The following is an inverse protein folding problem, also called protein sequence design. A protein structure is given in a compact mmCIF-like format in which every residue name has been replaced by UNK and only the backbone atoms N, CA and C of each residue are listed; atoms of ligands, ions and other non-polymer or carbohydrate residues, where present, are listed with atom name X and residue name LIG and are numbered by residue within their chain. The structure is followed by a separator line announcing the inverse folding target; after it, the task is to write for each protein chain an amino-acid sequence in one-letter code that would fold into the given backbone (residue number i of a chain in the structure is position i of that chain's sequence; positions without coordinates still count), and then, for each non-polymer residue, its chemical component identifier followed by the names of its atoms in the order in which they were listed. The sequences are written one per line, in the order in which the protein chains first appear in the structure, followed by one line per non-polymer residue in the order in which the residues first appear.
data_IF_408187391458
#
_entry.id   IF_408187391458
#
_cell.length_a   1.000
_cell.length_b   1.000
_cell.length_c   1.000
_cell.angle_alpha   90.00
_cell.angle_beta   90.00
_cell.angle_gamma   90.00
#
_symmetry.space_group_name_H-M   'P 1'
#
loop_
_entity.id
_entity.type
_entity.pdbx_description
1 polymer ?
#
# COMPACT_ATOMS: atom_id res chain seq x y z
N UNK A 1 1.77 0.69 4.94
CA UNK A 1 0.50 0.28 5.81
C UNK A 1 1.34 -1.27 6.48
N UNK A 2 0.12 -1.17 7.84
CA UNK A 2 -0.12 -2.81 8.00
C UNK A 2 -1.08 -3.24 8.47
N UNK A 3 -2.19 -4.00 7.95
CA UNK A 3 -3.37 -3.87 8.22
C UNK A 3 -3.80 -5.32 8.76
N UNK A 4 -4.10 -5.41 9.78
CA UNK A 4 -4.27 -6.64 11.37
C UNK A 4 -5.31 -6.49 11.55
N UNK A 5 -6.48 -7.76 11.67
CA UNK A 5 -7.41 -7.89 12.35
C UNK A 5 -7.24 -7.78 13.95
N UNK A 6 -7.75 -7.19 14.72
CA UNK A 6 -7.86 -7.32 15.74
C UNK A 6 -9.01 -7.77 16.46
N UNK A 7 -8.55 -8.76 17.67
CA UNK A 7 -8.87 -10.05 18.14
C UNK A 7 -10.66 -9.58 18.72
N UNK A 8 -11.01 -7.83 19.38
CA UNK A 8 -11.97 -7.37 19.43
C UNK A 8 -12.64 -6.64 19.02
N UNK A 9 -12.17 -6.33 17.46
CA UNK A 9 -12.99 -5.89 16.82
C UNK A 9 -13.71 -6.70 15.93
N UNK A 10 -15.19 -6.95 15.73
CA UNK A 10 -15.69 -7.75 14.65
C UNK A 10 -15.75 -7.37 13.77
N UNK A 11 -15.44 -8.14 12.40
CA UNK A 11 -15.46 -7.82 11.59
C UNK A 11 -16.31 -9.34 10.40
N UNK A 12 -16.23 -8.95 8.80
CA UNK A 12 -16.75 -10.19 8.13
C UNK A 12 -15.61 -11.00 7.64
N UNK A 13 -14.51 -10.64 7.98
CA UNK A 13 -13.23 -11.54 7.46
C UNK A 13 -12.00 -11.79 9.19
N UNK A 14 -11.46 -12.69 9.13
CA UNK A 14 -10.82 -12.65 10.42
C UNK A 14 -9.19 -13.55 10.15
N UNK A 15 -8.34 -13.13 11.12
CA UNK A 15 -7.02 -13.35 10.80
C UNK A 15 -6.74 -12.88 9.42
N UNK A 16 -6.73 -11.56 9.19
CA UNK A 16 -5.88 -10.13 8.08
C UNK A 16 -5.18 -9.98 8.88
N UNK A 17 -3.76 -10.21 7.87
CA UNK A 17 -2.20 -9.80 8.21
C UNK A 17 -1.64 -9.32 7.64
N UNK A 18 -1.75 -8.30 6.45
CA UNK A 18 -1.26 -8.06 5.04
C UNK A 18 -0.32 -6.56 5.47
N UNK A 19 0.53 -6.83 4.98
CA UNK A 19 1.64 -5.14 4.82
C UNK A 19 1.75 -4.95 3.19
N UNK A 20 0.93 -3.38 3.22
CA UNK A 20 0.53 -2.84 2.12
C UNK A 20 1.81 -1.75 2.24
N UNK A 21 2.72 -1.74 1.12
CA UNK A 21 4.09 -0.85 0.18
C UNK A 21 3.39 -0.49 -1.17
N UNK A 22 3.23 0.85 -0.94
CA UNK A 22 3.02 1.50 -2.20
C UNK A 22 3.79 2.79 -2.60
N UNK A 23 4.10 2.89 -3.51
CA UNK A 23 5.23 4.19 -4.20
C UNK A 23 4.37 5.45 -4.06
N UNK A 24 4.89 6.56 -3.52
CA UNK A 24 4.22 7.18 -3.02
C UNK A 24 4.99 9.11 -3.53
N UNK A 25 5.50 8.68 -4.34
CA UNK A 25 6.21 10.18 -5.32
C UNK A 25 6.03 9.80 -6.68
N UNK A 26 5.50 9.05 -7.43
CA UNK A 26 5.25 9.44 -8.74
C UNK A 26 4.15 8.41 -9.59
N UNK A 27 4.19 8.35 -10.82
CA UNK A 27 2.36 7.88 -11.26
C UNK A 27 0.96 9.01 -11.05
N UNK A 28 0.01 8.80 -11.00
CA UNK A 28 -1.08 9.75 -10.62
C UNK A 28 -0.73 10.76 -9.97
N UNK A 29 0.61 10.59 -9.23
CA UNK A 29 0.85 11.99 -8.28
C UNK A 29 2.20 12.74 -8.68
N UNK A 30 2.38 12.25 -9.84
CA UNK A 30 3.06 13.20 -10.94
C UNK A 30 2.46 14.20 -11.44
N UNK A 31 1.01 14.84 -11.61
CA UNK A 31 0.08 15.88 -11.26
C UNK A 31 -0.39 16.43 -12.48
N UNK A 32 0.47 15.91 -13.77
CA UNK A 32 0.46 16.32 -14.98
C UNK A 32 -0.92 16.25 -16.09
N UNK A 33 -1.65 17.37 -16.22
CA UNK A 33 -2.44 17.20 -16.55
C UNK A 33 -2.46 18.43 -18.07
N UNK A 34 -3.12 18.47 -18.39
CA UNK A 34 -4.00 19.72 -19.20
C UNK A 34 -5.06 19.16 -20.00
N UNK A 35 -6.06 20.41 -20.35
CA UNK A 35 -6.97 20.97 -21.02
C UNK A 35 -7.03 21.24 -22.33
N UNK A 36 -7.59 20.67 -23.63
CA UNK A 36 -7.86 21.30 -24.48
C UNK A 36 -9.24 21.35 -24.29
N UNK A 37 -10.27 22.18 -24.81
CA UNK A 37 -11.43 22.34 -25.27
C UNK A 37 -12.20 20.77 -25.71
N UNK A 38 -12.87 20.36 -24.34
CA UNK A 38 -13.27 19.05 -24.54
C UNK A 38 -12.57 18.11 -23.91
N UNK A 39 -11.53 18.40 -23.76
CA UNK A 39 -10.43 16.73 -24.05
C UNK A 39 -9.62 17.37 -22.91
N UNK A 40 -9.39 15.87 -22.09
CA UNK A 40 -8.51 16.43 -20.48
C UNK A 40 -7.62 15.34 -20.68
N UNK A 41 -6.11 15.32 -21.19
CA UNK A 41 -5.11 14.89 -20.54
C UNK A 41 -4.20 14.55 -19.52
N UNK A 42 -4.19 13.37 -18.85
CA UNK A 42 -3.48 12.29 -18.06
C UNK A 42 -2.57 11.99 -17.84
N UNK A 43 -1.19 12.70 -17.47
CA UNK A 43 -0.05 11.79 -17.56
C UNK A 43 0.74 11.01 -16.97
N UNK A 44 0.47 9.41 -16.52
CA UNK A 44 0.80 8.70 -15.58
C UNK A 44 2.49 8.71 -16.05
N UNK A 45 3.53 9.15 -14.72
CA UNK A 45 4.69 8.83 -15.23
C UNK A 45 5.39 7.73 -14.48
N UNK A 46 5.58 6.52 -14.81
CA UNK A 46 6.46 5.38 -14.13
C UNK A 46 8.07 5.35 -14.31
N UNK A 47 8.99 5.18 -13.63
CA UNK A 47 10.49 5.33 -13.83
C UNK A 47 10.80 3.67 -13.48
N UNK A 48 11.63 3.56 -14.02
CA UNK A 48 12.55 2.35 -13.61
C UNK A 48 13.46 2.63 -12.36
N UNK A 49 14.03 3.78 -11.97
CA UNK A 49 14.41 3.92 -10.28
C UNK A 49 13.53 3.75 -9.08
N UNK A 50 12.63 4.43 -9.29
CA UNK A 50 11.40 4.23 -8.33
C UNK A 50 10.70 3.05 -8.30
N UNK A 51 11.24 2.22 -9.42
CA UNK A 51 9.76 1.29 -9.56
C UNK A 51 11.10 0.43 -8.91
N UNK A 52 11.98 0.12 -8.71
CA UNK A 52 13.36 -0.62 -8.53
C UNK A 52 13.31 -0.29 -6.85
N UNK A 53 13.49 0.60 -6.66
CA UNK A 53 13.63 1.57 -5.23
C UNK A 53 12.15 1.15 -4.21
N UNK A 54 11.43 0.87 -4.68
CA UNK A 54 10.40 0.47 -3.79
C UNK A 54 9.58 -0.58 -4.00
N UNK A 55 10.17 -1.77 -4.61
CA UNK A 55 10.41 -3.01 -4.95
C UNK A 55 11.49 -3.82 -4.09
N UNK A 56 12.67 -2.86 -4.28
CA UNK A 56 13.79 -3.57 -3.16
C UNK A 56 13.52 -2.99 -1.30
N UNK A 57 12.76 -2.33 -1.07
CA UNK A 57 12.01 -1.65 -0.08
C UNK A 57 10.70 -2.77 0.47
N UNK A 58 10.09 -2.87 -0.57
CA UNK A 58 8.98 -4.46 0.01
C UNK A 58 10.00 -5.69 0.22
N UNK A 59 11.17 -6.23 -0.61
CA UNK A 59 11.53 -7.42 -0.40
C UNK A 59 12.31 -7.57 0.86
N UNK A 60 13.18 -6.18 1.34
CA UNK A 60 13.83 -5.74 2.24
C UNK A 60 12.90 -6.00 4.00
N UNK A 61 11.70 -5.01 3.84
CA UNK A 61 10.67 -5.11 4.41
C UNK A 61 10.43 -6.78 5.23
N UNK A 62 9.75 -7.23 3.85
CA UNK A 62 9.26 -8.67 3.81
C UNK A 62 10.29 -9.63 5.16
N UNK A 63 11.68 -9.68 4.26
CA UNK A 63 12.59 -10.67 4.67
C UNK A 63 12.78 -10.09 5.95
N UNK A 64 13.07 -8.84 6.65
CA UNK A 64 13.55 -8.45 8.16
C UNK A 64 12.08 -8.64 8.82
N UNK A 65 10.86 -8.75 8.69
CA UNK A 65 9.50 -8.85 9.13
C UNK A 65 9.48 -10.83 9.17
N UNK A 66 10.04 -11.53 8.85
CA UNK A 66 10.26 -13.08 8.70
C UNK A 66 8.97 -13.26 7.64
N UNK A 67 8.45 -12.45 6.79
CA UNK A 67 7.09 -12.71 5.89
C UNK A 67 7.71 -13.16 4.40
N UNK A 68 6.91 -13.94 3.86
CA UNK A 68 7.36 -14.82 3.33
C UNK A 68 6.99 -15.21 1.55
N UNK A 69 5.95 -14.32 1.67
CA UNK A 69 5.38 -13.75 0.27
C UNK A 69 5.55 -12.01 -0.28
N UNK A 70 5.59 -12.10 -1.34
CA UNK A 70 5.76 -10.09 -2.01
C UNK A 70 4.53 -10.96 -3.52
N UNK A 71 3.96 -9.86 -3.05
CA UNK A 71 2.63 -9.96 -4.55
C UNK A 71 3.20 -8.33 -5.41
N UNK A 72 3.53 -8.29 -6.02
CA UNK A 72 3.38 -6.83 -7.19
C UNK A 72 2.10 -7.17 -7.67
N UNK A 73 1.11 -5.67 -6.98
CA UNK A 73 -0.23 -5.69 -7.95
C UNK A 73 0.11 -4.37 -8.94
N UNK A 74 -0.73 -4.67 -10.00
CA UNK A 74 -0.75 -4.28 -11.24
C UNK A 74 -1.78 -3.83 -12.12
N UNK A 75 -1.61 -3.42 -13.38
CA UNK A 75 -2.47 -3.61 -14.78
C UNK A 75 -2.25 -4.10 -16.11
N UNK A 76 -0.77 -4.38 -15.80
CA UNK A 76 0.43 -4.55 -17.14
C UNK A 76 -0.55 -5.39 -18.24
N UNK A 77 -1.53 -5.56 -17.61
CA UNK A 77 -2.64 -6.41 -19.65
C UNK A 77 -3.24 -5.32 -20.12
N UNK A 78 -3.45 -4.25 -19.59
CA UNK A 78 -3.98 -2.98 -20.17
C UNK A 78 -2.75 -1.81 -20.53
N UNK A 79 -1.68 -1.25 -19.61
CA UNK A 79 -0.82 -0.47 -19.46
C UNK A 79 0.38 -1.27 -19.50
N UNK A 80 0.30 -1.93 -20.80
CA UNK A 80 1.70 -2.93 -21.35
C UNK A 80 3.35 -2.55 -20.54
N UNK A 81 3.59 -0.50 -20.95
CA UNK A 81 4.47 -0.17 -20.91
C UNK A 81 5.20 0.23 -19.50
N UNK A 82 4.28 1.03 -19.04
CA UNK A 82 4.44 1.52 -17.56
C UNK A 82 3.97 0.78 -16.47
N UNK A 83 3.11 -0.32 -16.35
CA UNK A 83 2.58 -1.01 -15.28
C UNK A 83 3.93 -2.36 -15.45
N UNK A 84 4.08 -2.67 -17.07
CA UNK A 84 4.58 -3.52 -17.41
C UNK A 84 6.01 -3.20 -16.97
N UNK A 85 7.06 -2.00 -16.88
CA UNK A 85 8.35 -1.57 -16.59
C UNK A 85 8.12 -1.61 -15.24
N UNK A 86 7.23 -1.26 -14.13
CA UNK A 86 7.14 -1.63 -12.78
C UNK A 86 7.13 -3.04 -12.56
N UNK A 87 6.68 -4.40 -13.38
CA UNK A 87 6.38 -5.38 -12.71
C UNK A 87 7.71 -6.25 -13.47
N UNK A 88 8.29 -5.69 -14.21
CA UNK A 88 9.68 -6.04 -14.88
C UNK A 88 10.96 -5.66 -13.39
N UNK A 89 10.92 -4.78 -12.89
CA UNK A 89 11.28 -3.93 -11.54
C UNK A 89 10.96 -4.74 -10.48
N UNK A 90 10.10 -5.05 -10.46
CA UNK A 90 9.64 -6.33 -9.24
C UNK A 90 10.15 -8.07 -8.92
N UNK A 91 10.28 -8.15 -10.50
CA UNK A 91 10.81 -9.35 -10.58
C UNK A 91 12.50 -9.38 -10.88
N UNK A 92 13.02 -8.45 -11.29
CA UNK A 92 14.31 -7.99 -10.80
C UNK A 92 14.93 -7.88 -9.61
N UNK A 93 14.28 -7.57 -8.83
CA UNK A 93 14.56 -7.65 -7.06
C UNK A 93 14.42 -8.70 -6.17
N UNK A 94 13.03 -9.38 -7.14
CA UNK A 94 12.86 -11.01 -6.48
C UNK A 94 14.04 -11.34 -6.89
N UNK A 95 14.51 -11.56 -7.80
CA UNK A 95 16.04 -12.75 -8.37
C UNK A 95 17.10 -12.61 -7.06
N UNK A 96 16.91 -11.40 -6.54
CA UNK A 96 17.78 -11.19 -5.17
C UNK A 96 17.03 -11.87 -4.02
N UNK A 97 16.04 -11.95 -3.90
CA UNK A 97 15.09 -12.55 -2.42
C UNK A 97 14.95 -14.58 -2.25
N UNK A 98 15.82 -15.34 -3.04
CA UNK A 98 15.31 -16.93 -3.60
C UNK A 98 14.52 -17.03 -2.07
N UNK A 99 14.47 -16.45 -0.95
CA UNK A 99 13.89 -16.78 0.34
C UNK A 99 12.53 -16.61 0.01
N UNK A 100 12.32 -15.69 -0.22
CA UNK A 100 10.45 -15.09 -1.02
C UNK A 100 10.16 -14.79 -2.23
N UNK A 101 9.20 -15.77 -1.45
CA UNK A 101 8.19 -16.19 -2.70
C UNK A 101 7.27 -15.22 -3.44
N UNK A 102 7.58 -14.49 -4.52
CA UNK A 102 7.13 -13.82 -5.66
C UNK A 102 6.05 -13.86 -6.50
N UNK A 103 5.09 -13.31 -6.19
CA UNK A 103 3.65 -13.61 -7.15
C UNK A 103 3.62 -12.33 -7.89
N UNK A 104 2.35 -12.11 -8.97
CA UNK A 104 1.93 -10.97 -9.40
C UNK A 104 0.41 -10.96 -9.62
N UNK A 105 -0.23 -9.99 -9.40
CA UNK A 105 -1.71 -9.91 -9.64
C UNK A 105 -2.38 -8.83 -10.44
N UNK A 106 -3.46 -9.14 -11.23
CA UNK A 106 -3.73 -7.77 -11.56
C UNK A 106 -4.63 -7.31 -10.81
N UNK A 107 -4.64 -5.70 -10.58
CA UNK A 107 -5.55 -5.09 -9.57
C UNK A 107 -6.90 -5.11 -9.30
N UNK A 108 -7.93 -5.34 -10.09
CA UNK A 108 -9.24 -5.80 -10.10
C UNK A 108 -9.36 -7.18 -9.56
N UNK A 109 -8.82 -8.30 -10.09
CA UNK A 109 -8.71 -9.31 -9.76
C UNK A 109 -8.13 -8.99 -7.94
N UNK A 110 -6.99 -8.72 -7.86
CA UNK A 110 -6.34 -8.39 -6.34
C UNK A 110 -7.77 -8.22 -5.57
N UNK A 111 -8.78 -6.68 -5.99
CA UNK A 111 -9.98 -6.51 -5.03
C UNK A 111 -11.00 -7.67 -4.96
N UNK A 112 -11.06 -8.37 -5.75
CA UNK A 112 -12.33 -9.39 -6.04
C UNK A 112 -11.67 -10.59 -4.79
N UNK A 113 -10.22 -10.94 -4.83
CA UNK A 113 -9.40 -11.77 -3.95
C UNK A 113 -9.69 -11.08 -2.38
N UNK A 114 -9.43 -9.90 -2.07
CA UNK A 114 -8.96 -9.44 -0.64
C UNK A 114 -10.70 -9.44 -0.27
N UNK A 115 -11.91 -9.15 -0.96
CA UNK A 115 -13.74 -9.49 -0.25
C UNK A 115 -13.70 -10.28 0.04
N UNK A 116 -13.10 -11.67 -0.54
CA UNK A 116 -13.21 -13.11 -1.03
C UNK A 116 -12.24 -13.75 0.37
N UNK A 117 -11.13 -13.96 -0.20
CA UNK A 117 -10.24 -14.84 0.63
C UNK A 117 -9.12 -13.60 1.00
N UNK A 118 -8.80 -12.60 1.37
CA UNK A 118 -7.70 -11.83 1.79
C UNK A 118 -6.51 -12.65 2.78
N UNK A 119 -6.50 -13.85 3.48
CA UNK A 119 -5.60 -14.06 4.39
C UNK A 119 -5.01 -14.81 3.17
N UNK A 120 -4.80 -15.14 1.46
CA UNK A 120 -3.80 -15.25 1.09
C UNK A 120 -2.92 -14.38 0.46
N UNK A 121 -3.09 -13.17 1.04
CA UNK A 121 -2.17 -12.16 0.61
C UNK A 121 -1.17 -11.80 2.09
N UNK A 122 0.00 -11.44 1.44
CA UNK A 122 1.10 -11.01 3.12
C UNK A 122 1.63 -9.89 2.88
N UNK A 123 2.90 -9.63 2.28
CA UNK A 123 3.04 -8.31 1.22
C UNK A 123 2.97 -7.99 0.17
N UNK A 124 2.40 -6.97 0.09
CA UNK A 124 2.22 -6.17 -1.10
C UNK A 124 2.76 -5.31 -1.42
N UNK A 125 3.39 -4.96 -3.16
CA UNK A 125 3.88 -4.06 -3.51
C UNK A 125 2.86 -3.72 -5.07
N UNK A 126 2.68 -2.24 -4.64
CA UNK A 126 2.34 -1.74 -5.69
C UNK A 126 2.59 -0.91 -6.01
N UNK A 127 2.03 0.59 -7.53
CA UNK A 127 2.42 1.76 -7.99
C UNK A 127 0.78 2.34 -7.14
N UNK A 128 1.10 3.85 -7.17
CA UNK A 128 0.69 4.70 -6.47
C UNK A 128 -0.57 4.93 -6.21
N UNK A 129 -1.64 4.79 -7.33
CA UNK A 129 -3.09 4.92 -7.40
C UNK A 129 -3.67 3.34 -6.56
N UNK A 130 -2.65 2.76 -7.49
CA UNK A 130 -3.74 1.05 -6.68
C UNK A 130 -3.36 1.01 -5.03
N UNK A 131 -2.60 1.51 -4.60
CA UNK A 131 -2.18 1.69 -3.05
C UNK A 131 -3.26 1.73 -3.05
N UNK A 132 -3.72 3.09 -3.33
CA UNK A 132 -4.91 4.24 -2.26
C UNK A 132 -5.96 2.95 -2.48
N UNK A 133 -6.35 2.34 -3.35
CA UNK A 133 -7.78 1.27 -3.25
C UNK A 133 -7.41 0.29 -2.54
N UNK A 134 -6.10 -0.21 -2.35
CA UNK A 134 -5.98 -1.48 -1.59
C UNK A 134 -6.00 -1.09 -0.60
N UNK A 135 -5.29 -0.03 0.09
CA UNK A 135 -5.50 0.27 1.16
C UNK A 135 -6.71 0.80 2.05
N UNK A 136 -7.48 1.59 1.38
CA UNK A 136 -8.92 1.54 1.95
C UNK A 136 -9.28 -0.19 2.14
N UNK A 137 -9.51 -0.54 0.75
CA UNK A 137 -10.14 -1.84 0.69
C UNK A 137 -9.66 -2.95 2.04
N UNK A 138 -8.62 -2.78 2.26
CA UNK A 138 -8.01 -3.04 3.58
C UNK A 138 -8.17 -3.06 4.52
N UNK A 139 -8.32 -1.39 5.22
CA UNK A 139 -8.38 -0.75 6.10
C UNK A 139 -10.19 -1.02 6.59
N UNK A 140 -10.70 -1.00 5.39
CA UNK A 140 -12.11 -1.66 5.53
C UNK A 140 -12.19 -3.13 6.32
N UNK A 141 -11.47 -4.10 5.64
CA UNK A 141 -11.78 -5.07 5.97
C UNK A 141 -11.59 -5.41 7.79
N UNK A 142 -10.80 -4.66 8.30
CA UNK A 142 -9.82 -4.76 9.45
C UNK A 142 -10.78 -3.97 10.52
N UNK A 143 -11.92 -3.43 9.94
CA UNK A 143 -13.02 -2.64 11.04
C UNK A 143 -13.31 -1.10 10.65
N UNK A 144 -11.97 -0.76 9.38
CA UNK A 144 -12.27 0.72 8.98
C UNK A 144 -11.17 1.54 9.54
N UNK A 145 -10.96 2.59 9.15
CA UNK A 145 -9.87 3.76 8.77
C UNK A 145 -9.53 4.29 10.66
N UNK A 146 -10.21 4.37 11.58
CA UNK A 146 -9.57 4.44 12.87
C UNK A 146 -8.70 3.24 13.75
N UNK A 147 -8.35 2.37 13.18
CA UNK A 147 -7.55 1.34 13.49
C UNK A 147 -6.25 1.01 12.88
N UNK A 148 -6.10 1.60 11.62
CA UNK A 148 -4.60 0.65 10.64
C UNK A 148 -3.69 2.28 10.86
N UNK A 149 -2.57 2.44 11.35
CA UNK A 149 -1.19 2.83 11.43
C UNK A 149 -0.83 3.19 10.07
N UNK A 150 -0.30 4.21 9.39
CA UNK A 150 0.19 4.64 8.37
C UNK A 150 2.10 5.24 9.07
N UNK A 151 2.89 4.77 7.88
CA UNK A 151 4.09 5.07 7.83
C UNK A 151 4.75 5.67 6.05
N UNK A 152 5.40 6.87 6.05
CA UNK A 152 5.97 7.35 5.23
C UNK A 152 7.32 7.21 5.40
N UNK A 153 8.15 6.72 4.57
CA UNK A 153 9.55 6.61 3.90
C UNK A 153 10.12 6.88 3.13
N UNK A 154 11.41 8.14 3.52
CA UNK A 154 12.01 8.53 2.58
C UNK A 154 13.59 8.19 2.92
N UNK A 155 14.53 8.58 2.34
CA UNK A 155 16.12 8.09 2.02
C UNK A 155 16.40 8.95 3.52
N UNK A 156 16.20 10.12 4.46
CA UNK A 156 16.70 10.52 5.56
C UNK A 156 15.49 11.36 5.63
N UNK A 157 13.87 10.56 5.77
CA UNK A 157 13.35 11.00 6.48
C UNK A 157 11.63 10.35 6.82
N UNK A 158 11.36 10.26 7.91
CA UNK A 158 10.28 9.81 8.36
C UNK A 158 9.31 10.26 8.71
N UNK A 159 7.98 10.04 8.38
CA UNK A 159 6.41 10.60 8.60
C UNK A 159 5.14 9.55 8.63
N UNK A 160 4.85 9.65 10.39
CA UNK A 160 3.74 9.06 10.70
C UNK A 160 2.59 9.54 10.61
N UNK A 161 1.34 8.62 10.39
CA UNK A 161 0.13 9.28 9.98
C UNK A 161 -0.71 8.30 10.25
N UNK A 162 -2.69 8.32 10.22
CA UNK A 162 -3.16 7.64 10.09
C UNK A 162 -3.39 6.67 8.37
N UNK A 163 -3.69 5.98 8.16
CA UNK A 163 -3.01 4.95 6.93
C UNK A 163 -4.22 5.52 5.84
N UNK A 164 -5.35 5.85 6.22
CA UNK A 164 -6.31 6.40 5.25
C UNK A 164 -6.17 8.09 5.00
N UNK A 165 -5.68 8.92 5.89
CA UNK A 165 -5.70 10.22 5.43
C UNK A 165 -6.74 10.66 5.63
N UNK A 166 -7.98 10.29 6.41
CA UNK A 166 -9.02 10.86 6.75
C UNK A 166 -9.05 12.16 7.25
N UNK A 167 -9.76 13.27 7.38
CA UNK A 167 -9.68 14.40 7.92
C UNK A 167 -10.93 14.38 8.99
N UNK A 168 -11.82 13.18 9.32
CA UNK A 168 -12.87 13.53 9.88
C UNK A 168 -13.79 14.50 10.14
N UNK A 169 -13.73 15.68 9.55
CA UNK A 169 -14.66 17.13 9.79
C UNK A 169 -15.89 17.04 10.56
N UNK A 170 -16.44 15.85 9.85
CA UNK A 170 -17.52 15.86 10.33
C UNK A 170 -18.00 15.21 11.88
N UNK A 171 -16.76 14.53 12.40
CA UNK A 171 -16.78 14.26 13.97
C UNK A 171 -15.90 15.03 14.53
N UNK A 172 -14.96 16.24 14.42
CA UNK A 172 -14.46 17.07 14.74
C UNK A 172 -14.89 17.79 16.08
N UNK A 173 -14.54 17.30 17.09
CA UNK A 173 -14.83 18.29 18.58
C UNK A 173 -15.95 17.75 19.08
N UNK A 174 -16.10 16.40 18.86
CA UNK A 174 -17.31 15.69 19.35
C UNK A 174 -16.60 14.74 20.49
N UNK A 175 -15.87 14.72 20.59
CA UNK A 175 -14.95 13.71 21.54
C UNK A 175 -15.58 12.10 20.96
N UNK A 176 -15.46 11.88 19.65
CA UNK A 176 -16.31 10.36 19.58
C UNK A 176 -15.29 10.09 18.67
N UNK A 177 -13.75 10.55 18.11
CA UNK A 177 -13.09 10.30 17.36
C UNK A 177 -12.15 8.89 18.02
N UNK A 178 -11.88 7.53 17.44
CA UNK A 178 -11.30 7.10 17.34
C UNK A 178 -9.36 6.86 17.27
N UNK A 179 -8.93 6.80 18.11
CA UNK A 179 -7.36 7.65 18.49
C UNK A 179 -6.64 6.23 18.09
N UNK A 180 -6.50 5.08 17.69
CA UNK A 180 -6.26 3.84 17.94
C UNK A 180 -5.19 3.96 16.73
N UNK A 181 -5.16 4.31 15.36
CA UNK A 181 -4.85 4.83 14.45
C UNK A 181 -3.35 5.51 14.84
N UNK A 182 -3.88 6.47 15.30
CA UNK A 182 -2.89 7.71 15.44
C UNK A 182 -1.29 7.41 16.29
N UNK A 183 -2.61 6.59 17.66
CA UNK A 183 -1.31 5.91 18.80
C UNK A 183 -0.83 4.45 18.27
N UNK A 184 -0.89 3.97 17.68
CA UNK A 184 -0.11 2.70 16.93
C UNK A 184 0.76 3.29 15.73
N UNK A 185 0.71 4.46 15.15
CA UNK A 185 1.56 5.26 14.54
C UNK A 185 2.41 5.94 15.27
N UNK A 186 1.96 6.77 16.54
CA UNK A 186 2.86 7.17 17.17
C UNK A 186 4.05 5.93 18.16
N UNK A 187 3.15 4.84 18.23
CA UNK A 187 4.19 3.22 18.58
C UNK A 187 5.36 2.63 17.32
N UNK A 188 4.56 3.25 16.43
CA UNK A 188 5.84 2.96 14.64
C UNK A 188 6.96 3.93 14.76
N UNK A 189 7.17 5.40 15.14
CA UNK A 189 7.50 6.62 15.22
C UNK A 189 8.72 5.77 16.47
N UNK A 190 8.14 5.68 17.92
CA UNK A 190 9.01 5.46 18.94
C UNK A 190 9.80 3.67 18.32
N UNK A 191 9.11 2.90 17.59
CA UNK A 191 9.96 2.28 17.32
C UNK A 191 11.38 2.16 16.47
N UNK A 192 10.99 3.81 15.21
CA UNK A 192 12.43 3.73 13.84
C UNK A 192 13.02 5.00 15.28
N UNK A 193 12.56 5.54 16.17
CA UNK A 193 13.72 6.37 16.84
C UNK A 193 14.48 5.45 17.85
N UNK A 194 14.60 4.15 18.07
CA UNK A 194 15.18 3.54 18.43
C UNK A 194 16.66 2.97 17.54
#
# INVERSE_FOLDING_TARGET
MHCQSLPGVQTRHRNIDIMIIRENTEGEYSSLEHDVPGVVESLKIITKLNSLRIADYAFRQARQKGRRKVTAVHKANIMKLGDGLFLQCCREVASGYPDITFDSMIVDNTTMQLVSKPQQFDVMVMPNLYGNVVSNVCAGLVGGPGLVPGANYGRDYAVFETATRNTGKSIANKNIANPTAMLLASCMMLDHLK
#
